data_IF_906401256965
#
_entry.id   IF_906401256965
#
_cell.length_a   1.000
_cell.length_b   1.000
_cell.length_c   1.000
_cell.angle_alpha   90.00
_cell.angle_beta   90.00
_cell.angle_gamma   90.00
#
_symmetry.space_group_name_H-M   'P 1'
#
loop_
_entity.id
_entity.type
_entity.pdbx_description
1 polymer ?
#
# COMPACT_ATOMS: atom_id res chain seq x y z
N UNK A 1 7.45 -4.74 -6.95
CA UNK A 1 6.72 -6.04 -6.90
C UNK A 1 6.34 -6.61 -8.32
N UNK A 2 4.68 -5.64 -8.43
CA UNK A 2 3.53 -5.85 -8.88
C UNK A 2 4.13 -5.85 -11.00
N UNK A 3 3.71 -6.51 -11.58
CA UNK A 3 3.35 -6.37 -13.00
C UNK A 3 2.35 -6.25 -13.70
N UNK A 4 1.54 -5.27 -14.91
CA UNK A 4 0.31 -5.75 -15.30
C UNK A 4 -0.70 -6.69 -15.11
N UNK A 5 -0.21 -8.11 -15.12
CA UNK A 5 -0.77 -8.97 -15.56
C UNK A 5 -0.62 -10.16 -13.45
N UNK A 6 0.42 -9.63 -12.93
CA UNK A 6 0.88 -10.25 -11.73
C UNK A 6 0.76 -9.17 -10.40
N UNK A 7 -0.40 -9.37 -10.14
CA UNK A 7 -0.82 -8.56 -8.78
C UNK A 7 -1.17 -9.60 -7.35
N UNK A 8 -2.40 -9.71 -6.93
CA UNK A 8 -2.24 -10.75 -6.40
C UNK A 8 -1.64 -12.14 -6.23
N UNK A 9 -1.43 -12.59 -8.07
CA UNK A 9 -1.13 -13.81 -8.31
C UNK A 9 0.80 -13.19 -8.42
N UNK A 10 1.09 -12.79 -7.72
CA UNK A 10 2.57 -12.05 -7.55
C UNK A 10 3.56 -13.81 -7.96
N UNK A 11 3.12 -14.76 -7.40
CA UNK A 11 3.83 -15.65 -8.23
C UNK A 11 4.22 -15.98 -9.69
N UNK A 12 3.42 -15.29 -10.43
CA UNK A 12 2.89 -15.49 -12.06
C UNK A 12 3.85 -14.76 -12.43
N UNK A 13 5.00 -13.39 -11.96
CA UNK A 13 5.86 -12.36 -12.59
C UNK A 13 6.09 -13.00 -13.58
N UNK A 14 6.36 -12.21 -14.53
CA UNK A 14 7.20 -12.25 -16.15
C UNK A 14 8.51 -11.51 -16.14
N UNK A 15 8.95 -10.74 -15.74
CA UNK A 15 10.21 -9.67 -15.70
C UNK A 15 11.43 -10.91 -15.94
N UNK A 16 12.00 -11.13 -17.03
CA UNK A 16 12.95 -12.22 -17.01
C UNK A 16 14.19 -11.23 -16.63
N UNK A 17 15.16 -12.17 -16.10
CA UNK A 17 16.59 -12.13 -15.81
C UNK A 17 17.33 -13.34 -16.53
N UNK A 18 17.84 -12.65 -17.59
CA UNK A 18 18.54 -13.80 -17.76
C UNK A 18 20.27 -13.70 -17.58
N UNK A 19 20.83 -14.40 -17.41
CA UNK A 19 22.32 -14.37 -16.75
C UNK A 19 23.36 -14.16 -18.55
N UNK A 20 24.02 -13.26 -18.65
CA UNK A 20 25.00 -12.73 -19.56
C UNK A 20 26.38 -12.59 -18.39
N UNK A 21 27.42 -13.42 -18.43
CA UNK A 21 28.45 -13.20 -17.71
C UNK A 21 28.30 -12.81 -16.20
N UNK A 22 28.71 -11.50 -16.31
CA UNK A 22 28.57 -11.50 -14.83
C UNK A 22 27.54 -10.10 -14.74
N UNK A 23 26.56 -10.50 -14.95
CA UNK A 23 25.16 -9.83 -15.35
C UNK A 23 24.34 -10.39 -15.20
N UNK A 24 22.93 -9.97 -15.27
CA UNK A 24 21.61 -10.54 -15.64
C UNK A 24 21.01 -9.12 -16.20
N UNK A 25 20.42 -9.77 -17.65
CA UNK A 25 19.62 -9.02 -18.40
C UNK A 25 18.43 -8.71 -18.38
N UNK A 26 17.57 -7.68 -17.74
CA UNK A 26 16.45 -7.33 -17.92
C UNK A 26 16.02 -7.38 -18.45
N UNK A 27 14.23 -8.31 -18.95
CA UNK A 27 13.30 -7.74 -19.97
C UNK A 27 12.26 -8.34 -19.57
N UNK A 28 11.15 -6.63 -19.31
CA UNK A 28 9.83 -6.51 -18.90
C UNK A 28 9.46 -5.25 -18.66
N UNK A 29 8.29 -5.52 -17.44
CA UNK A 29 7.29 -4.19 -16.98
C UNK A 29 7.54 -4.36 -15.53
N UNK A 30 7.60 -3.65 -14.73
CA UNK A 30 6.62 -3.45 -13.40
C UNK A 30 5.86 -2.06 -13.71
N UNK A 31 4.54 -2.21 -12.71
CA UNK A 31 3.83 -0.94 -12.61
C UNK A 31 3.41 -0.89 -10.82
N UNK A 32 2.55 -0.10 -10.55
CA UNK A 32 2.45 0.68 -9.55
C UNK A 32 4.17 0.99 -8.19
N UNK A 33 5.15 0.98 -8.93
CA UNK A 33 6.23 1.41 -8.49
C UNK A 33 6.22 2.72 -7.90
N UNK A 34 6.10 3.05 -6.71
CA UNK A 34 5.64 4.32 -5.90
C UNK A 34 7.00 5.05 -6.13
N UNK A 35 6.71 6.04 -6.38
CA UNK A 35 7.99 7.11 -6.21
C UNK A 35 9.28 7.10 -7.64
N UNK A 36 8.50 5.92 -8.17
CA UNK A 36 10.29 5.91 -8.86
C UNK A 36 10.96 6.78 -9.69
N UNK A 37 9.83 7.59 -10.00
CA UNK A 37 10.99 9.18 -10.82
C UNK A 37 11.36 10.15 -9.38
N UNK A 38 11.70 9.42 -8.46
CA UNK A 38 12.77 9.96 -7.64
C UNK A 38 13.36 9.42 -6.95
N UNK A 39 13.69 8.17 -7.17
CA UNK A 39 14.56 7.34 -6.60
C UNK A 39 15.69 6.62 -7.03
N UNK A 40 16.75 6.29 -6.47
CA UNK A 40 17.82 6.07 -7.28
C UNK A 40 18.42 4.54 -7.55
N UNK A 41 17.18 4.10 -6.55
CA UNK A 41 17.29 2.53 -6.62
C UNK A 41 15.82 1.83 -6.67
N UNK A 42 15.88 0.83 -7.33
CA UNK A 42 14.89 -0.25 -7.14
C UNK A 42 15.03 -1.64 -6.72
N UNK A 43 14.41 -2.07 -5.88
CA UNK A 43 14.50 -3.63 -5.80
C UNK A 43 13.41 -4.28 -6.58
N UNK A 44 13.60 -5.45 -6.73
CA UNK A 44 12.90 -6.17 -8.12
C UNK A 44 12.41 -8.04 -7.44
N UNK A 45 11.37 -7.95 -7.88
CA UNK A 45 11.39 -9.56 -8.01
C UNK A 45 11.63 -10.03 -9.91
N UNK A 46 12.21 -10.48 -10.15
CA UNK A 46 12.66 -10.93 -11.30
C UNK A 46 12.51 -12.75 -11.63
N UNK A 47 12.33 -12.82 -12.45
CA UNK A 47 12.52 -14.71 -13.28
C UNK A 47 13.55 -15.10 -14.09
N UNK A 48 14.72 -15.75 -13.26
CA UNK A 48 15.39 -16.42 -13.30
C UNK A 48 15.55 -17.57 -14.01
N UNK A 49 14.31 -17.99 -13.55
CA UNK A 49 13.99 -19.84 -13.81
C UNK A 49 12.26 -19.78 -14.06
N UNK A 50 12.25 -20.92 -14.79
CA UNK A 50 10.79 -20.91 -15.58
C UNK A 50 10.56 -22.77 -14.31
N UNK A 51 11.74 -23.42 -14.31
CA UNK A 51 11.46 -24.76 -13.91
C UNK A 51 11.47 -24.94 -12.52
N UNK A 52 10.48 -26.31 -12.10
CA UNK A 52 9.89 -26.60 -11.01
C UNK A 52 8.71 -25.62 -10.19
N UNK A 53 8.37 -25.02 -8.90
CA UNK A 53 7.11 -24.30 -8.97
C UNK A 53 7.47 -22.78 -9.16
N UNK A 54 6.15 -22.32 -9.64
CA UNK A 54 6.41 -21.04 -9.70
C UNK A 54 7.35 -19.99 -9.05
N UNK A 55 7.54 -19.86 -7.93
CA UNK A 55 7.88 -19.32 -6.46
C UNK A 55 9.28 -19.60 -7.01
N UNK A 56 9.74 -20.86 -7.15
CA UNK A 56 11.16 -21.18 -6.78
C UNK A 56 12.63 -20.51 -8.04
N UNK A 57 11.43 -20.54 -9.08
CA UNK A 57 11.94 -19.69 -10.49
C UNK A 57 12.52 -17.54 -9.65
N UNK A 58 11.79 -17.19 -8.43
CA UNK A 58 11.72 -15.93 -8.51
C UNK A 58 13.17 -15.61 -7.75
N UNK A 59 13.49 -14.79 -8.39
CA UNK A 59 14.98 -13.70 -7.53
C UNK A 59 15.14 -12.07 -7.15
N UNK A 60 15.52 -11.98 -6.28
CA UNK A 60 15.74 -10.82 -5.73
C UNK A 60 17.12 -9.90 -6.13
N UNK A 61 16.72 -8.40 -6.86
CA UNK A 61 17.73 -7.98 -7.05
C UNK A 61 17.49 -6.45 -7.02
N UNK A 62 18.40 -6.17 -6.96
CA UNK A 62 18.87 -4.63 -6.38
C UNK A 62 19.05 -3.85 -7.98
N UNK A 63 18.36 -2.59 -8.84
CA UNK A 63 19.06 -1.98 -9.59
C UNK A 63 19.27 -0.84 -9.45
N UNK A 64 20.06 -0.07 -9.59
CA UNK A 64 20.28 1.39 -9.76
C UNK A 64 19.32 2.03 -11.30
N UNK A 65 18.87 2.54 -10.51
CA UNK A 65 17.65 3.59 -12.34
C UNK A 65 18.52 4.29 -12.95
N UNK A 66 19.20 5.05 -12.05
CA UNK A 66 19.78 6.59 -12.75
C UNK A 66 20.72 6.27 -13.62
N UNK A 67 21.53 4.76 -13.24
CA UNK A 67 22.85 4.66 -14.35
C UNK A 67 22.96 3.67 -14.93
N UNK A 68 21.66 2.50 -14.90
CA UNK A 68 21.33 1.13 -15.63
C UNK A 68 20.70 1.84 -17.11
N UNK A 69 21.48 1.82 -18.10
CA UNK A 69 20.50 1.81 -19.24
C UNK A 69 19.56 1.04 -19.71
N UNK A 70 18.45 1.65 -20.26
CA UNK A 70 17.65 0.54 -20.43
C UNK A 70 16.23 0.30 -19.54
N UNK A 71 16.43 0.95 -18.67
CA UNK A 71 15.08 1.05 -17.23
C UNK A 71 14.53 2.35 -18.04
N UNK A 72 13.55 2.57 -18.15
CA UNK A 72 12.78 3.59 -18.37
C UNK A 72 11.33 3.70 -17.31
N UNK A 73 11.19 4.94 -16.58
CA UNK A 73 10.24 5.49 -15.16
C UNK A 73 9.25 6.23 -16.07
N UNK A 74 7.96 5.22 -16.02
CA UNK A 74 6.72 6.17 -16.58
C UNK A 74 6.11 6.33 -15.32
N UNK A 75 6.13 7.96 -14.97
CA UNK A 75 5.15 8.20 -13.83
C UNK A 75 3.80 8.46 -14.42
N UNK A 76 2.24 7.75 -13.83
CA UNK A 76 1.08 8.08 -15.04
C UNK A 76 0.09 8.83 -13.52
N UNK A 77 -0.65 9.39 -13.68
CA UNK A 77 -1.50 9.89 -12.73
C UNK A 77 -3.15 8.91 -12.88
N UNK A 78 -3.24 8.58 -11.20
CA UNK A 78 -3.89 7.78 -10.68
C UNK A 78 -5.26 8.60 -10.07
N UNK A 79 -6.29 8.17 -9.46
CA UNK A 79 -7.63 8.38 -9.50
C UNK A 79 -7.45 9.43 -8.24
N UNK A 80 -6.21 9.45 -7.61
CA UNK A 80 -6.02 10.95 -6.95
C UNK A 80 -5.73 12.43 -7.60
N UNK A 81 -5.48 12.07 -8.77
CA UNK A 81 -4.94 13.83 -9.57
C UNK A 81 -3.33 13.48 -9.57
N UNK A 82 -2.85 12.35 -8.88
CA UNK A 82 -1.37 12.57 -8.73
C UNK A 82 -0.38 11.42 -9.29
N UNK A 83 0.30 11.51 -9.36
CA UNK A 83 1.56 10.60 -10.19
C UNK A 83 2.65 10.14 -9.12
N UNK A 84 1.95 9.53 -7.85
CA UNK A 84 2.52 8.80 -7.20
C UNK A 84 2.94 7.72 -7.31
N UNK A 85 2.61 6.99 -8.66
CA UNK A 85 2.92 5.37 -8.97
C UNK A 85 3.41 5.78 -10.49
N UNK A 86 4.70 4.64 -10.79
CA UNK A 86 5.03 4.39 -12.12
C UNK A 86 4.92 3.04 -12.57
N UNK A 87 4.68 3.52 -14.45
CA UNK A 87 5.08 1.80 -14.98
C UNK A 87 6.96 2.17 -15.06
N UNK A 88 7.43 0.87 -14.94
CA UNK A 88 9.02 0.73 -14.81
C UNK A 88 9.37 -0.20 -15.79
N UNK A 89 9.62 0.04 -17.24
CA UNK A 89 10.27 -0.55 -18.22
C UNK A 89 11.95 -1.55 -18.01
N UNK A 90 12.11 -2.25 -18.64
CA UNK A 90 13.31 -3.23 -18.53
C UNK A 90 13.56 -3.33 -20.26
N UNK A 91 14.19 -2.84 -20.71
CA UNK A 91 15.07 -3.42 -22.15
C UNK A 91 16.46 -3.60 -22.21
N UNK A 92 16.67 -4.78 -22.25
CA UNK A 92 18.34 -5.24 -21.85
C UNK A 92 19.16 -4.61 -21.01
N UNK A 93 18.49 -4.40 -19.94
CA UNK A 93 18.81 -3.82 -18.55
C UNK A 93 20.17 -4.25 -18.14
N UNK A 94 21.21 -4.30 -17.93
CA UNK A 94 22.21 -4.89 -17.18
C UNK A 94 22.59 -4.73 -16.11
N UNK A 95 22.06 -5.51 -15.26
CA UNK A 95 22.59 -5.55 -13.67
C UNK A 95 23.65 -6.49 -13.30
N UNK A 96 24.84 -6.09 -12.27
CA UNK A 96 25.26 -6.64 -11.75
C UNK A 96 25.05 -7.94 -10.94
N UNK A 97 25.10 -9.65 -11.23
CA UNK A 97 25.43 -10.40 -10.28
C UNK A 97 25.34 -10.27 -8.88
N UNK A 98 26.11 -9.09 -8.26
CA UNK A 98 26.48 -8.89 -7.09
C UNK A 98 25.44 -8.22 -6.23
N UNK A 99 24.34 -7.50 -7.01
CA UNK A 99 23.55 -6.67 -6.75
C UNK A 99 22.58 -7.44 -6.13
N UNK A 100 22.51 -9.36 -6.06
CA UNK A 100 20.77 -10.12 -5.57
C UNK A 100 21.48 -10.28 -4.61
N UNK A 101 20.24 -9.83 -3.70
CA UNK A 101 19.95 -10.28 -2.12
C UNK A 101 19.47 -11.78 -2.44
N UNK A 102 20.04 -12.58 -1.47
CA UNK A 102 20.28 -13.50 -1.44
C UNK A 102 20.84 -14.63 -2.67
N UNK A 103 20.41 -16.33 -2.32
CA UNK A 103 20.32 -16.96 -3.72
C UNK A 103 19.86 -16.33 -4.70
N UNK A 104 20.65 -17.43 -5.93
CA UNK A 104 19.43 -16.99 -7.19
C UNK A 104 17.91 -18.21 -6.50
N UNK A 105 16.78 -18.10 -7.00
CA UNK A 105 15.50 -18.41 -6.75
C UNK A 105 14.96 -18.26 -5.33
N UNK A 106 15.88 -17.45 -4.37
CA UNK A 106 14.85 -17.31 -3.15
C UNK A 106 14.52 -15.83 -3.06
N UNK A 107 14.44 -15.34 -3.71
CA UNK A 107 13.65 -13.80 -4.09
C UNK A 107 11.77 -14.26 -3.38
N UNK A 108 11.30 -15.18 -3.68
CA UNK A 108 9.84 -15.44 -3.02
C UNK A 108 10.57 -15.43 -1.50
N UNK A 109 11.30 -16.19 -0.91
CA UNK A 109 11.77 -16.65 0.61
C UNK A 109 11.62 -14.62 1.03
N UNK A 110 12.50 -13.62 0.61
CA UNK A 110 12.83 -12.46 1.03
C UNK A 110 11.45 -11.93 0.61
N UNK A 111 10.65 -11.61 -0.28
CA UNK A 111 9.49 -10.79 -0.67
C UNK A 111 8.43 -11.44 0.81
N UNK A 112 8.59 -12.72 0.96
CA UNK A 112 7.42 -12.72 2.49
C UNK A 112 8.02 -12.32 3.42
N UNK A 113 9.35 -12.36 3.71
CA UNK A 113 9.82 -11.49 5.04
C UNK A 113 9.29 -9.94 4.99
N UNK A 114 9.87 -9.25 4.05
CA UNK A 114 9.63 -7.88 3.83
C UNK A 114 7.90 -7.57 3.65
N UNK A 115 7.18 -8.26 3.08
CA UNK A 115 6.00 -8.03 3.20
C UNK A 115 5.41 -8.28 4.26
N UNK A 116 6.03 -9.06 4.99
CA UNK A 116 5.19 -9.66 6.65
C UNK A 116 5.31 -8.10 7.50
N UNK A 117 6.84 -7.27 7.41
CA UNK A 117 7.03 -6.02 8.09
C UNK A 117 6.32 -4.87 7.48
N UNK A 118 6.22 -4.93 6.45
CA UNK A 118 5.08 -3.88 5.53
C UNK A 118 4.22 -3.73 5.91
N UNK A 119 3.20 -5.03 6.29
CA UNK A 119 1.97 -5.06 6.61
C UNK A 119 1.68 -4.31 7.91
N UNK A 120 2.60 -4.25 8.83
CA UNK A 120 2.66 -3.74 10.32
C UNK A 120 2.30 -2.34 10.16
N UNK A 121 2.76 -1.83 9.18
CA UNK A 121 2.70 0.05 8.85
C UNK A 121 1.46 0.44 8.50
N UNK A 122 1.19 -0.45 7.30
CA UNK A 122 0.02 -0.45 6.09
C UNK A 122 -1.24 -0.16 7.12
N UNK A 123 -1.15 -0.23 8.37
CA UNK A 123 -2.54 -0.19 9.17
C UNK A 123 -2.60 1.30 9.18
N UNK A 124 -1.50 2.38 9.19
CA UNK A 124 -1.84 3.62 9.26
C UNK A 124 -2.57 4.14 10.39
N UNK A 125 -2.25 3.45 12.35
CA UNK A 125 -2.53 4.04 12.85
C UNK A 125 -2.66 5.82 13.36
N UNK A 126 -1.06 6.30 13.17
CA UNK A 126 -0.61 7.62 13.06
C UNK A 126 -1.58 8.44 12.18
N UNK A 127 -2.05 8.43 10.79
CA UNK A 127 -2.45 9.29 9.59
C UNK A 127 -4.10 9.13 9.91
N UNK A 128 -4.43 7.77 10.62
CA UNK A 128 -6.29 7.56 11.25
C UNK A 128 -5.98 8.22 12.62
N UNK A 129 -5.16 8.61 13.10
CA UNK A 129 -5.40 9.94 14.25
C UNK A 129 -5.38 11.34 13.99
N UNK A 130 -4.62 11.48 12.95
CA UNK A 130 -4.69 12.93 11.87
C UNK A 130 -6.17 13.23 11.07
N UNK A 131 -6.91 12.53 10.93
CA UNK A 131 -7.65 12.28 10.17
C UNK A 131 -9.27 12.12 11.44
N UNK A 132 -8.97 11.62 12.40
CA UNK A 132 -9.96 11.72 13.42
C UNK A 132 -10.40 12.93 13.87
N UNK A 133 -8.82 13.84 13.89
CA UNK A 133 -9.03 15.28 14.26
C UNK A 133 -9.06 16.33 13.31
N UNK A 134 -8.91 16.30 12.16
CA UNK A 134 -9.59 16.67 11.12
C UNK A 134 -10.79 16.37 10.76
N UNK A 135 -11.71 15.50 11.13
CA UNK A 135 -13.06 15.60 10.75
C UNK A 135 -13.96 16.30 11.85
N UNK A 136 -13.21 16.19 13.31
CA UNK A 136 -13.64 16.98 14.54
C UNK A 136 -13.35 18.43 13.99
N UNK A 137 -12.58 19.33 13.65
CA UNK A 137 -12.18 20.34 13.41
C UNK A 137 -13.29 20.68 12.16
N UNK A 138 -13.47 20.42 10.95
CA UNK A 138 -14.05 20.19 9.68
C UNK A 138 -15.15 20.66 10.52
N UNK A 139 -16.19 19.59 11.32
CA UNK A 139 -17.46 19.66 12.24
C UNK A 139 -18.09 20.24 13.04
N UNK A 140 -16.36 20.82 13.58
CA UNK A 140 -16.74 22.24 14.54
C UNK A 140 -17.05 23.46 13.41
N UNK A 141 -16.60 23.59 12.84
CA UNK A 141 -16.69 24.61 11.29
C UNK A 141 -17.44 24.84 10.57
N UNK A 142 -18.12 23.53 10.60
CA UNK A 142 -19.44 23.60 9.15
C UNK A 142 -20.97 24.06 9.97
N UNK A 143 -21.23 25.23 9.78
CA UNK A 143 -22.55 25.21 10.35
C UNK A 143 -23.83 24.34 9.73
N UNK A 144 -24.70 24.24 10.66
CA UNK A 144 -25.74 24.09 10.72
C UNK A 144 -26.87 23.79 11.35
N UNK A 145 -27.80 24.85 10.62
CA UNK A 145 -28.96 25.34 11.31
C UNK A 145 -28.65 26.44 12.46
N UNK A 146 -28.64 26.59 13.77
CA UNK A 146 -28.05 27.33 14.67
C UNK A 146 -27.00 26.91 15.71
N UNK A 147 -26.59 26.22 15.03
CA UNK A 147 -25.37 25.09 15.81
C UNK A 147 -23.88 24.75 14.53
N UNK A 148 -23.52 24.15 14.75
CA UNK A 148 -22.50 23.44 14.12
C UNK A 148 -23.14 21.84 13.55
N UNK A 149 -22.17 21.13 12.54
CA UNK A 149 -22.48 19.70 12.13
C UNK A 149 -21.85 19.26 13.21
N UNK A 150 -20.41 18.89 14.32
CA UNK A 150 -20.55 18.46 15.46
C UNK A 150 -21.79 18.61 16.87
N UNK A 151 -22.72 19.05 16.27
CA UNK A 151 -23.72 19.41 17.47
C UNK A 151 -24.81 17.72 16.88
N UNK A 152 -24.64 17.41 15.64
CA UNK A 152 -25.52 16.37 15.22
C UNK A 152 -25.18 15.30 15.91
N UNK A 153 -26.21 14.64 16.59
CA UNK A 153 -25.75 13.52 17.25
C UNK A 153 -25.89 12.44 16.17
N UNK A 154 -26.02 12.13 14.92
CA UNK A 154 -26.04 11.35 13.97
C UNK A 154 -24.64 11.18 13.23
N UNK A 155 -23.97 12.58 13.27
CA UNK A 155 -22.29 12.54 12.79
C UNK A 155 -21.84 12.22 14.05
N UNK A 156 -21.88 12.73 15.00
CA UNK A 156 -21.17 12.18 15.94
C UNK A 156 -21.07 11.09 16.86
N UNK A 157 -22.21 10.12 16.34
CA UNK A 157 -21.80 8.70 17.01
C UNK A 157 -21.34 8.19 15.21
N UNK A 158 -21.41 8.62 14.21
CA UNK A 158 -20.48 8.08 13.14
C UNK A 158 -18.76 8.31 13.31
N UNK A 159 -18.59 9.23 13.90
CA UNK A 159 -17.35 9.92 14.30
C UNK A 159 -16.63 8.99 15.20
N UNK A 160 -17.61 8.97 16.69
CA UNK A 160 -16.77 8.22 17.50
C UNK A 160 -17.03 6.24 17.10
N UNK A 161 -17.96 6.05 16.51
CA UNK A 161 -17.62 4.13 15.57
C UNK A 161 -16.29 4.27 14.88
N UNK A 162 -15.78 5.26 14.48
CA UNK A 162 -14.28 5.30 13.45
C UNK A 162 -13.38 5.10 14.52
N UNK A 163 -13.64 6.20 15.93
CA UNK A 163 -12.63 6.50 16.76
C UNK A 163 -12.35 5.37 17.73
N UNK A 164 -13.44 4.62 17.97
CA UNK A 164 -13.40 2.90 18.47
C UNK A 164 -12.72 2.24 18.12
N UNK A 165 -12.70 1.69 16.51
CA UNK A 165 -12.00 1.26 15.62
C UNK A 165 -10.71 1.37 15.39
N UNK A 166 -10.57 2.85 15.53
CA UNK A 166 -8.52 3.46 15.49
C UNK A 166 -7.89 3.00 16.88
N UNK A 167 -8.79 3.07 17.99
CA UNK A 167 -8.08 2.34 19.27
C UNK A 167 -8.24 0.97 19.06
N UNK A 168 -9.22 0.45 18.44
CA UNK A 168 -8.84 -1.29 18.45
C UNK A 168 -7.64 -1.59 17.23
N UNK A 169 -7.52 -0.67 16.65
CA UNK A 169 -6.34 -0.77 15.46
C UNK A 169 -4.89 -0.54 16.43
N UNK A 170 -5.16 0.30 16.94
CA UNK A 170 -3.85 1.02 17.81
C UNK A 170 -3.35 -0.11 18.67
N UNK A 171 -4.41 -0.72 19.55
CA UNK A 171 -3.81 -2.16 20.98
C UNK A 171 -3.37 -3.35 19.85
N UNK A 172 -3.73 -3.34 18.43
CA UNK A 172 -3.41 -4.23 17.61
C UNK A 172 -1.90 -3.88 17.46
N UNK A 173 -1.67 -2.81 16.93
CA UNK A 173 -0.29 -2.74 16.84
C UNK A 173 0.56 -2.66 17.75
N UNK A 174 0.75 -2.11 19.10
CA UNK A 174 1.27 -2.02 20.49
C UNK A 174 1.64 -3.59 20.56
N UNK A 175 0.40 -4.50 20.30
CA UNK A 175 1.05 -6.07 20.83
C UNK A 175 1.90 -6.51 19.74
N UNK A 176 1.77 -6.12 18.48
CA UNK A 176 2.92 -6.75 17.33
C UNK A 176 4.41 -5.97 17.72
N UNK A 177 3.93 -4.69 18.28
CA UNK A 177 5.63 -4.01 18.84
C UNK A 177 5.62 -4.54 20.02
N UNK A 178 5.01 -5.22 20.92
CA UNK A 178 5.82 -5.96 21.74
C UNK A 178 6.04 -7.01 21.60
N UNK A 179 5.77 -7.51 21.09
CA UNK A 179 5.90 -9.33 20.48
C UNK A 179 7.35 -9.26 20.00
N UNK A 180 8.01 -8.24 18.70
CA UNK A 180 9.11 -7.60 18.01
C UNK A 180 10.01 -7.22 19.14
N UNK A 181 9.91 -6.75 19.79
CA UNK A 181 10.86 -6.57 21.20
C UNK A 181 10.91 -7.78 21.98
N UNK A 182 10.13 -8.61 21.63
CA UNK A 182 10.74 -9.79 22.23
C UNK A 182 11.22 -11.28 21.22
N UNK A 183 11.81 -10.30 20.05
CA UNK A 183 12.38 -11.10 18.72
C UNK A 183 11.52 -11.89 18.00
N UNK A 184 9.81 -11.74 18.04
CA UNK A 184 8.69 -12.73 17.77
C UNK A 184 8.70 -11.84 16.40
N UNK A 185 9.06 -12.16 14.81
CA UNK A 185 8.44 -11.89 13.67
C UNK A 185 6.84 -11.34 13.97
N UNK A 186 6.66 -10.76 12.88
CA UNK A 186 5.36 -10.57 12.64
C UNK A 186 4.25 -12.08 11.71
N UNK A 187 3.27 -12.51 12.86
CA UNK A 187 2.48 -13.44 12.64
C UNK A 187 1.82 -12.87 11.28
N UNK A 188 0.84 -14.18 11.32
CA UNK A 188 -0.87 -13.97 10.11
C UNK A 188 -1.73 -13.34 10.55
N UNK A 189 -1.62 -12.48 12.20
CA UNK A 189 -2.00 -11.60 12.68
C UNK A 189 -2.06 -10.17 12.07
N UNK A 190 -0.70 -9.92 11.59
CA UNK A 190 -0.50 -8.76 10.57
C UNK A 190 -1.79 -8.59 9.65
N UNK A 191 -2.45 -9.52 9.30
CA UNK A 191 -3.09 -9.08 8.37
C UNK A 191 -4.52 -8.79 9.13
N UNK A 192 -4.68 -9.37 9.66
CA UNK A 192 -6.19 -8.26 10.65
C UNK A 192 -5.77 -7.10 10.48
N UNK A 193 -4.53 -6.31 11.10
CA UNK A 193 -4.26 -5.00 10.82
C UNK A 193 -4.29 -4.36 10.25
N UNK A 194 -3.71 -5.12 9.33
CA UNK A 194 -4.01 -4.49 7.53
C UNK A 194 -5.50 -4.24 7.29
N UNK A 195 -6.05 -6.03 7.46
CA UNK A 195 -8.10 -5.09 6.95
C UNK A 195 -8.74 -4.17 7.60
N UNK A 196 -8.18 -3.84 8.92
CA UNK A 196 -8.70 -3.24 10.20
C UNK A 196 -8.57 -1.85 9.58
N UNK A 197 -6.88 -1.60 9.18
CA UNK A 197 -6.59 -0.34 9.49
C UNK A 197 -6.81 0.44 8.01
N UNK A 198 -6.88 -0.36 6.87
CA UNK A 198 -7.17 0.29 5.47
C UNK A 198 -8.70 0.56 5.44
N UNK A 199 -9.43 -0.54 6.01
CA UNK A 199 -11.06 -0.24 6.15
C UNK A 199 -11.04 1.33 6.74
N UNK A 200 -10.74 1.29 7.74
CA UNK A 200 -11.07 2.56 8.49
C UNK A 200 -10.51 3.42 7.99
N UNK A 201 -9.21 3.77 7.59
CA UNK A 201 -9.04 4.55 6.66
C UNK A 201 -9.73 5.02 6.00
N UNK A 202 -10.27 4.41 4.96
CA UNK A 202 -11.88 4.63 3.62
C UNK A 202 -12.75 5.39 4.64
N UNK A 203 -12.86 4.83 5.89
CA UNK A 203 -14.43 5.46 6.36
C UNK A 203 -14.33 6.27 6.88
N UNK A 204 -12.83 6.95 7.51
CA UNK A 204 -12.14 8.54 7.78
C UNK A 204 -12.39 9.32 6.57
N UNK A 205 -11.83 8.87 5.45
CA UNK A 205 -12.32 9.68 4.35
C UNK A 205 -13.58 9.97 3.62
N UNK A 206 -14.12 9.07 3.19
CA UNK A 206 -15.78 8.88 3.76
C UNK A 206 -16.45 9.83 4.56
N UNK A 207 -16.42 9.67 5.91
CA UNK A 207 -16.73 10.96 6.81
C UNK A 207 -15.99 12.18 6.47
N UNK A 208 -15.07 12.09 6.01
CA UNK A 208 -14.11 13.64 6.04
C UNK A 208 -15.36 14.48 4.49
N UNK A 209 -15.37 13.43 3.60
CA UNK A 209 -16.16 14.34 2.23
C UNK A 209 -17.63 14.63 2.79
N UNK A 210 -18.50 13.53 3.58
CA UNK A 210 -19.61 13.89 4.08
C UNK A 210 -19.48 15.18 4.90
N UNK A 211 -18.74 15.51 5.87
CA UNK A 211 -18.97 16.73 6.68
C UNK A 211 -18.08 17.68 5.58
N UNK A 212 -17.64 17.92 4.84
CA UNK A 212 -17.35 19.28 3.87
C UNK A 212 -18.51 19.21 2.64
N UNK A 213 -19.45 18.05 2.39
CA UNK A 213 -20.61 18.05 1.91
C UNK A 213 -20.11 18.57 0.24
N UNK A 214 -20.56 19.69 -0.01
CA UNK A 214 -20.34 20.16 -1.26
C UNK A 214 -18.76 21.00 -1.95
N UNK A 215 -18.32 21.12 -0.49
CA UNK A 215 -17.08 21.93 -0.71
C UNK A 215 -15.95 20.50 -0.71
N UNK A 216 -16.14 19.88 -0.47
CA UNK A 216 -15.32 18.11 -1.09
C UNK A 216 -14.71 17.81 -2.16
N UNK A 217 -16.20 18.45 -3.07
CA UNK A 217 -16.03 18.16 -4.53
C UNK A 217 -15.22 18.95 -5.55
N UNK A 218 -14.77 19.82 -4.70
CA UNK A 218 -13.37 20.67 -5.29
C UNK A 218 -11.63 20.45 -5.57
N UNK A 219 -12.21 19.68 -6.67
CA UNK A 219 -10.85 18.67 -7.23
C UNK A 219 -10.15 20.42 -8.02
N UNK A 220 -9.75 21.42 -7.19
CA UNK A 220 -9.19 22.37 -8.00
C UNK A 220 -7.50 22.43 -7.65
N UNK A 221 -7.25 23.60 -8.61
CA UNK A 221 -6.30 23.68 -8.74
C UNK A 221 -5.47 24.84 -7.90
N UNK A 222 -6.48 25.16 -7.77
CA UNK A 222 -6.32 26.70 -6.52
C UNK A 222 -7.61 25.87 -5.33
N UNK A 223 -7.61 26.15 -3.99
CA UNK A 223 -8.89 25.86 -3.04
C UNK A 223 -9.08 27.37 -3.07
N UNK A 224 -10.28 28.21 -2.53
CA UNK A 224 -10.48 29.46 -2.50
C UNK A 224 -9.47 29.66 -1.00
N UNK A 225 -9.47 31.11 -1.27
CA UNK A 225 -8.25 31.17 0.43
C UNK A 225 -9.43 30.28 1.24
N UNK A 226 -10.68 30.51 1.91
CA UNK A 226 -11.31 30.22 3.10
C UNK A 226 -11.08 28.49 3.35
N UNK A 227 -10.50 27.47 2.05
CA UNK A 227 -10.12 26.62 2.12
C UNK A 227 -8.93 25.99 2.12
N UNK A 228 -8.22 26.70 2.87
CA UNK A 228 -6.16 26.03 2.14
C UNK A 228 -5.81 25.60 3.50
N UNK A 229 -6.32 24.87 4.58
CA UNK A 229 -5.37 24.45 5.43
C UNK A 229 -5.60 22.26 5.51
N UNK A 230 -6.70 21.91 5.05
CA UNK A 230 -6.90 21.03 4.57
C UNK A 230 -7.88 20.37 3.88
N UNK A 231 -9.30 21.46 2.98
CA UNK A 231 -10.08 20.86 2.24
C UNK A 231 -9.84 20.86 0.67
N UNK A 232 -8.93 21.10 0.11
CA UNK A 232 -7.96 20.89 -1.03
C UNK A 232 -7.66 19.44 -1.18
N UNK A 233 -7.44 18.80 0.42
CA UNK A 233 -6.85 17.38 -0.08
C UNK A 233 -7.72 16.25 0.15
N UNK A 234 -8.96 16.62 0.69
CA UNK A 234 -9.46 15.39 1.35
C UNK A 234 -10.02 14.28 0.02
N UNK A 235 -10.89 15.13 -1.30
CA UNK A 235 -11.19 14.44 -2.31
C UNK A 235 -10.15 13.71 -3.09
N UNK A 236 -8.84 14.31 -3.01
CA UNK A 236 -7.63 13.72 -3.71
C UNK A 236 -7.45 12.42 -2.98
N UNK A 237 -7.60 12.55 -1.49
CA UNK A 237 -6.82 11.05 -0.25
C UNK A 237 -7.83 10.31 -0.64
N UNK A 238 -9.36 10.70 -0.50
CA UNK A 238 -10.60 9.85 -0.57
C UNK A 238 -10.45 8.63 -1.58
N UNK A 239 -10.29 9.31 -2.64
CA UNK A 239 -9.98 8.16 -4.33
C UNK A 239 -8.60 7.74 -3.82
N UNK A 240 -7.49 8.35 -3.41
CA UNK A 240 -6.48 7.68 -3.53
C UNK A 240 -6.41 6.50 -2.09
N UNK A 241 -7.28 6.77 -1.24
CA UNK A 241 -7.41 5.30 -0.36
C UNK A 241 -8.24 4.16 -0.94
N UNK A 242 -8.88 4.72 -2.36
CA UNK A 242 -9.75 3.29 -2.59
C UNK A 242 -8.87 2.31 -3.03
N UNK A 243 -7.39 2.22 -3.13
CA UNK A 243 -6.52 1.67 -3.56
C UNK A 243 -6.00 0.86 -2.17
N UNK A 244 -6.12 1.02 -0.79
CA UNK A 244 -5.47 0.30 0.81
C UNK A 244 -6.44 -1.01 0.60
N UNK A 245 -7.29 -1.34 0.30
CA UNK A 245 -7.74 -2.57 0.55
C UNK A 245 -7.38 -3.45 -0.56
N UNK A 246 -6.06 -2.80 -1.40
CA UNK A 246 -5.99 -3.49 -2.55
C UNK A 246 -4.73 -3.93 -2.65
N UNK A 247 -3.49 -2.54 -2.28
CA UNK A 247 -2.36 -2.72 -2.39
C UNK A 247 -2.00 -3.61 -1.00
N UNK A 248 -0.37 -3.54 -0.64
CA UNK A 248 -0.05 -4.57 0.02
C UNK A 248 -1.10 -5.83 0.27
N UNK A 249 -1.10 -6.29 -0.79
CA UNK A 249 -2.20 -8.01 -0.75
C UNK A 249 -3.39 -7.11 -0.59
N UNK A 250 -4.32 -7.80 -1.52
CA UNK A 250 -5.66 -7.45 -1.27
C UNK A 250 -6.67 -7.76 -0.02
N UNK A 251 -7.51 -7.32 0.45
CA UNK A 251 -8.28 -7.64 1.77
C UNK A 251 -8.76 -9.38 1.58
N UNK A 252 -8.99 -9.85 0.03
CA UNK A 252 -8.98 -11.48 -0.36
C UNK A 252 -8.09 -11.61 0.03
N UNK A 253 -7.00 -11.55 -0.24
CA UNK A 253 -5.47 -12.31 -0.03
C UNK A 253 -5.25 -11.96 1.49
N UNK A 254 -5.56 -11.16 2.40
CA UNK A 254 -5.17 -11.34 3.32
C UNK A 254 -6.51 -12.11 4.45
N UNK A 255 -7.43 -12.28 4.20
CA UNK A 255 -8.66 -12.87 4.41
C UNK A 255 -8.74 -14.41 4.60
N UNK A 256 -7.88 -15.35 2.59
CA UNK A 256 -6.99 -16.39 2.72
C UNK A 256 -6.24 -16.61 4.11
N UNK A 257 -4.98 -15.31 4.15
CA UNK A 257 -4.28 -15.71 5.20
C UNK A 257 -4.57 -16.24 6.20
N UNK A 258 -5.82 -15.36 7.09
CA UNK A 258 -6.32 -15.51 8.00
C UNK A 258 -7.07 -16.78 8.28
N UNK A 259 -7.69 -17.24 7.53
CA UNK A 259 -8.32 -18.53 7.45
C UNK A 259 -8.01 -19.89 7.40
N UNK A 260 -6.24 -19.82 6.84
CA UNK A 260 -6.01 -20.70 6.51
C UNK A 260 -4.47 -20.85 7.82
N UNK A 261 -4.62 -19.58 8.28
CA UNK A 261 -3.02 -19.88 9.09
C UNK A 261 -3.68 -19.30 10.39
N UNK A 262 -4.30 -19.00 10.88
CA UNK A 262 -5.09 -18.94 11.94
C UNK A 262 -6.62 -19.89 12.37
N UNK A 263 -7.44 -19.67 11.27
CA UNK A 263 -8.24 -20.78 12.00
C UNK A 263 -8.18 -21.81 11.14
N UNK A 264 -7.32 -22.91 10.27
CA UNK A 264 -6.98 -23.88 9.91
C UNK A 264 -7.60 -24.38 8.76
N UNK A 265 -8.76 -23.27 8.37
CA UNK A 265 -9.74 -23.80 7.35
C UNK A 265 -9.18 -24.04 5.85
N UNK A 266 -9.43 -25.27 5.21
CA UNK A 266 -8.87 -25.89 4.45
C UNK A 266 -9.23 -24.47 3.38
N UNK A 267 -8.14 -24.18 2.16
CA UNK A 267 -8.32 -23.38 1.04
C UNK A 267 -9.23 -24.42 0.13
N UNK A 268 -10.02 -23.96 -0.85
CA UNK A 268 -10.59 -24.08 -1.92
C UNK A 268 -9.44 -24.49 -3.09
N UNK A 269 -9.68 -25.54 -3.69
CA UNK A 269 -8.58 -25.94 -5.24
C UNK A 269 -8.86 -24.87 -5.82
N UNK A 270 -8.44 -23.85 -5.85
CA UNK A 270 -7.98 -22.76 -6.93
C UNK A 270 -6.95 -23.30 -8.53
#
# INVERSE_FOLDING_TARGET
>A
YSEPNAGSDLASLKLRADRDGDDYVLNGQKTWTSAAQYADWIFLLCRTSSEGKRQEGITFLLADIKNTEGIDVKPFLNLSGTEAFCDTYFTDARVPQSNRVGAEGEGWTIAKALLGHERTGIGGAGSSKRWVRLIQRIAQETPVGDGTLWDDLSFRRRAARLEMRLRAVEMGNFRTLAAAQLGRAPGPESSILKIAGTELQQALTELAMDALGHAAQGWLDAPPEALRDFESDVASQFCYLRAATIYGGSNEIQKNIIAKNILGLPMGRT
#
